data_IF_142976793160
#
_entry.id   IF_142976793160
#
_cell.length_a   1.000
_cell.length_b   1.000
_cell.length_c   1.000
_cell.angle_alpha   90.00
_cell.angle_beta   90.00
_cell.angle_gamma   90.00
#
_symmetry.space_group_name_H-M   'P 1'
#
loop_
_entity.id
_entity.type
_entity.pdbx_description
1 polymer ?
#
# COMPACT_ATOMS: atom_id res chain seq x y z
N UNK A 1 -21.87 -20.28 -39.12
CA UNK A 1 -20.70 -19.07 -38.55
C UNK A 1 -21.29 -19.20 -37.02
N UNK A 2 -20.27 -19.37 -36.26
CA UNK A 2 -20.82 -19.52 -34.88
C UNK A 2 -19.79 -18.30 -34.44
N UNK A 3 -20.88 -17.37 -33.73
CA UNK A 3 -20.60 -15.78 -33.15
C UNK A 3 -20.08 -16.21 -32.08
N UNK A 4 -18.19 -16.08 -32.20
CA UNK A 4 -17.09 -15.75 -31.15
C UNK A 4 -17.89 -14.68 -30.06
N UNK A 5 -18.30 -14.91 -29.22
CA UNK A 5 -18.95 -14.14 -28.00
C UNK A 5 -17.49 -13.94 -27.24
N UNK A 6 -17.18 -13.09 -27.23
CA UNK A 6 -15.79 -12.05 -26.51
C UNK A 6 -16.47 -11.85 -25.58
N UNK A 7 -16.78 -12.72 -24.14
CA UNK A 7 -16.97 -12.62 -23.08
C UNK A 7 -15.36 -12.08 -22.65
N UNK A 8 -15.68 -10.72 -22.92
CA UNK A 8 -14.58 -9.54 -21.46
C UNK A 8 -14.94 -9.78 -20.48
N UNK A 9 -14.98 -10.62 -19.48
CA UNK A 9 -15.04 -10.52 -18.45
C UNK A 9 -14.23 -9.68 -17.76
N UNK A 10 -14.94 -8.40 -18.04
CA UNK A 10 -14.53 -6.70 -17.32
C UNK A 10 -14.84 -7.24 -15.80
N UNK A 11 -13.65 -7.73 -15.33
CA UNK A 11 -13.09 -7.20 -13.81
C UNK A 11 -14.63 -6.47 -13.06
N UNK A 12 -15.43 -6.86 -12.45
CA UNK A 12 -16.58 -6.83 -11.74
C UNK A 12 -15.93 -5.52 -10.76
N UNK A 13 -15.99 -4.48 -11.04
CA UNK A 13 -15.30 -3.77 -9.92
C UNK A 13 -16.39 -4.01 -8.67
N UNK A 14 -15.30 -4.72 -7.76
CA UNK A 14 -16.59 -5.63 -6.81
C UNK A 14 -16.42 -4.27 -5.75
N UNK A 15 -15.58 -2.93 -5.45
CA UNK A 15 -15.63 -2.39 -4.70
C UNK A 15 -16.32 -0.55 -4.92
N UNK A 16 -16.99 -0.18 -4.27
CA UNK A 16 -17.43 1.14 -4.34
C UNK A 16 -16.26 2.09 -3.84
N UNK A 17 -16.05 3.39 -5.10
CA UNK A 17 -15.08 4.25 -4.80
C UNK A 17 -15.31 4.57 -3.76
N UNK A 18 -16.06 4.82 -2.71
CA UNK A 18 -16.23 5.10 -1.27
C UNK A 18 -15.45 4.31 -0.55
N UNK A 19 -15.36 2.99 -0.91
CA UNK A 19 -14.69 1.85 0.28
C UNK A 19 -13.34 1.76 -0.14
N UNK A 20 -13.27 2.04 -1.58
CA UNK A 20 -11.14 2.52 -2.13
C UNK A 20 -10.85 3.95 -1.46
N UNK A 21 -11.67 4.94 -1.07
CA UNK A 21 -11.13 6.28 -0.33
C UNK A 21 -11.14 6.23 0.57
N UNK A 22 -12.29 5.11 1.42
CA UNK A 22 -11.66 4.98 2.77
C UNK A 22 -10.73 4.60 3.31
N UNK A 23 -10.59 3.23 2.73
CA UNK A 23 -9.20 2.30 2.57
C UNK A 23 -8.10 3.28 2.18
N UNK A 24 -8.37 3.91 1.40
CA UNK A 24 -6.88 4.79 0.75
C UNK A 24 -6.24 5.73 1.89
N UNK A 25 -7.60 6.53 2.64
CA UNK A 25 -7.23 7.33 3.53
C UNK A 25 -6.79 6.88 4.88
N UNK A 26 -6.93 5.78 5.48
CA UNK A 26 -6.80 4.85 6.54
C UNK A 26 -5.57 4.43 6.04
N UNK A 27 -4.66 4.00 5.15
CA UNK A 27 -3.33 4.17 4.83
C UNK A 27 -2.78 5.24 5.11
N UNK A 28 -3.06 6.62 4.39
CA UNK A 28 -2.66 7.57 4.64
C UNK A 28 -2.50 8.10 6.21
N UNK A 29 -3.27 7.95 6.98
CA UNK A 29 -3.41 8.42 8.16
C UNK A 29 -2.17 7.65 8.85
N UNK A 30 -2.07 5.90 8.40
CA UNK A 30 -1.29 5.20 9.60
C UNK A 30 0.89 5.75 8.78
N UNK A 31 0.58 6.30 7.58
CA UNK A 31 1.86 6.20 6.89
C UNK A 31 2.06 7.73 7.75
N UNK A 32 1.24 9.17 8.08
CA UNK A 32 1.67 9.64 8.58
C UNK A 32 2.01 9.33 10.59
N UNK A 33 1.26 8.62 10.76
CA UNK A 33 1.33 8.17 12.31
C UNK A 33 3.23 7.68 11.91
N UNK A 34 3.49 6.58 11.30
CA UNK A 34 4.47 5.71 10.94
C UNK A 34 5.86 6.87 11.03
N UNK A 35 5.45 7.65 10.01
CA UNK A 35 6.75 8.81 9.30
C UNK A 35 7.38 9.44 10.33
N UNK A 36 6.42 10.11 10.93
CA UNK A 36 6.52 10.74 12.84
C UNK A 36 7.47 10.07 14.02
N UNK A 37 7.47 8.70 13.72
CA UNK A 37 8.09 7.73 14.81
C UNK A 37 9.53 7.50 14.69
N UNK A 38 10.30 7.38 15.79
CA UNK A 38 11.42 6.86 16.02
C UNK A 38 11.96 5.72 15.72
N UNK A 39 13.18 5.26 14.85
CA UNK A 39 13.10 3.78 14.63
C UNK A 39 13.65 3.00 15.91
N UNK A 40 14.15 3.78 17.18
CA UNK A 40 14.20 2.95 18.50
C UNK A 40 12.74 2.58 19.25
N UNK A 41 11.61 2.51 18.47
CA UNK A 41 10.54 2.30 18.82
C UNK A 41 9.98 0.79 18.67
N UNK A 42 10.65 -0.12 17.92
CA UNK A 42 11.43 -1.49 17.09
C UNK A 42 10.32 -1.52 16.71
N UNK A 43 9.37 -0.69 15.71
CA UNK A 43 8.21 -1.70 14.90
C UNK A 43 9.38 -1.88 13.82
N UNK A 44 8.36 -3.65 13.35
CA UNK A 44 8.86 -4.22 12.06
C UNK A 44 7.57 -4.34 11.49
N UNK A 45 8.26 -4.38 9.87
CA UNK A 45 7.19 -5.07 8.89
C UNK A 45 7.87 -6.39 8.36
N UNK A 46 6.40 -6.99 8.88
CA UNK A 46 6.70 -8.36 8.36
C UNK A 46 6.07 -8.81 7.06
N UNK A 47 5.11 -7.84 6.88
CA UNK A 47 4.26 -8.04 5.01
C UNK A 47 5.69 -8.23 4.13
N UNK A 48 5.32 -8.76 2.93
CA UNK A 48 6.10 -8.34 1.68
C UNK A 48 6.36 -6.90 1.38
N UNK A 49 7.66 -7.00 1.20
CA UNK A 49 8.72 -5.34 1.12
C UNK A 49 7.91 -4.76 -0.24
N UNK A 50 7.67 -5.55 -1.72
CA UNK A 50 6.75 -4.82 -2.62
C UNK A 50 5.44 -4.13 -2.03
N UNK A 51 5.12 -4.80 -0.87
CA UNK A 51 3.82 -4.03 -0.71
C UNK A 51 3.32 -3.02 0.09
N UNK A 52 4.76 -2.84 1.09
CA UNK A 52 4.85 -1.33 1.48
C UNK A 52 5.48 -0.56 0.59
N UNK A 53 6.21 -0.81 -0.37
CA UNK A 53 6.13 0.22 -0.93
C UNK A 53 4.90 0.58 -2.09
N UNK A 54 4.41 -0.68 -2.53
CA UNK A 54 3.23 -0.46 -3.04
C UNK A 54 2.04 0.77 -2.72
N UNK A 55 1.75 0.54 -0.71
CA UNK A 55 1.32 1.52 0.01
C UNK A 55 2.00 2.71 -0.12
N UNK A 56 3.55 2.87 -0.17
CA UNK A 56 3.91 4.13 -0.02
C UNK A 56 3.78 5.11 -1.20
N UNK A 57 3.90 4.10 -2.22
CA UNK A 57 3.17 4.86 -3.55
C UNK A 57 1.66 5.52 -3.82
N UNK A 58 0.79 4.43 -3.35
CA UNK A 58 -0.74 5.38 -2.89
C UNK A 58 -0.76 6.30 -1.98
N UNK A 59 -0.07 6.45 -0.75
CA UNK A 59 0.24 7.58 -0.11
C UNK A 59 0.72 8.71 -1.09
N UNK A 60 1.89 8.50 -1.34
CA UNK A 60 2.23 9.73 -2.89
C UNK A 60 1.63 10.06 -3.48
N UNK A 61 1.03 9.26 -4.53
CA UNK A 61 0.17 9.60 -5.36
C UNK A 61 -1.45 10.59 -4.92
N UNK A 62 -1.56 10.62 -3.34
CA UNK A 62 -2.76 11.50 -2.68
C UNK A 62 -2.44 12.62 -2.32
N UNK A 63 -0.67 12.88 -2.36
CA UNK A 63 -0.06 13.97 -2.72
C UNK A 63 0.10 15.02 -0.65
N UNK A 64 -0.74 14.39 0.48
CA UNK A 64 -1.28 14.95 1.44
C UNK A 64 0.01 14.54 2.67
N UNK A 65 1.16 14.18 2.37
CA UNK A 65 2.00 14.17 3.53
C UNK A 65 2.69 15.37 2.70
N UNK A 66 3.50 15.87 4.14
CA UNK A 66 3.83 17.29 3.90
C UNK A 66 5.20 16.96 4.38
N UNK A 67 6.46 17.99 4.21
CA UNK A 67 7.44 18.02 4.71
C UNK A 67 7.45 19.09 6.07
N UNK A 68 8.74 19.46 6.45
CA UNK A 68 8.99 20.47 7.65
C UNK A 68 8.32 21.85 7.14
N UNK A 69 8.75 22.10 5.21
CA UNK A 69 8.37 23.20 4.57
C UNK A 69 7.19 23.21 4.54
N UNK A 70 6.35 22.50 4.38
CA UNK A 70 4.56 22.73 4.10
C UNK A 70 4.56 21.51 2.58
N UNK A 71 5.75 21.13 2.26
CA UNK A 71 5.62 21.51 0.90
C UNK A 71 5.71 19.83 0.53
N UNK A 72 4.41 18.85 -0.32
CA UNK A 72 4.21 17.17 -0.14
C UNK A 72 5.56 16.78 -0.43
N UNK A 73 5.84 15.73 0.34
CA UNK A 73 6.76 14.53 0.06
C UNK A 73 7.05 14.11 -1.28
N UNK A 74 8.42 13.93 -1.54
CA UNK A 74 8.59 13.35 -2.87
C UNK A 74 8.52 11.59 -2.33
N UNK A 75 7.96 10.75 -3.59
CA UNK A 75 7.89 9.12 -3.44
C UNK A 75 9.28 8.70 -2.39
N UNK A 76 10.54 8.75 -2.80
CA UNK A 76 11.79 8.94 -2.62
C UNK A 76 12.00 8.60 -0.69
N UNK A 77 11.73 10.34 -0.72
CA UNK A 77 11.53 10.57 0.69
C UNK A 77 11.09 9.78 1.51
N UNK A 78 9.83 9.63 1.07
CA UNK A 78 8.65 8.89 1.81
C UNK A 78 8.84 7.26 1.76
N UNK A 79 9.45 6.51 1.14
CA UNK A 79 10.28 5.21 0.67
C UNK A 79 11.05 5.40 1.90
N UNK A 80 12.16 5.99 2.24
CA UNK A 80 13.27 6.61 3.16
C UNK A 80 12.99 6.16 4.36
N UNK A 81 12.22 7.29 4.87
CA UNK A 81 11.39 7.29 6.08
C UNK A 81 10.65 5.93 6.69
N UNK A 82 9.39 5.36 5.51
CA UNK A 82 8.85 4.13 6.38
C UNK A 82 9.88 3.07 6.13
N UNK A 83 10.43 2.75 5.47
CA UNK A 83 11.67 1.70 5.61
C UNK A 83 12.51 1.55 6.36
N UNK A 84 13.22 2.71 7.20
CA UNK A 84 14.15 3.09 8.54
C UNK A 84 12.96 2.83 9.44
N UNK A 85 12.09 3.56 10.01
CA UNK A 85 11.03 2.92 10.65
C UNK A 85 10.42 1.64 10.91
N UNK A 86 10.02 0.93 9.53
CA UNK A 86 9.77 -0.67 9.76
C UNK A 86 10.69 -1.17 9.58
N UNK A 87 11.89 -1.32 10.11
CA UNK A 87 13.02 -1.59 9.40
C UNK A 87 13.04 -2.94 8.51
N UNK A 88 12.88 -2.30 7.32
CA UNK A 88 12.85 -2.61 6.15
C UNK A 88 14.33 -2.14 5.07
N UNK A 89 14.90 -3.40 4.53
CA UNK A 89 16.05 -2.94 3.89
C UNK A 89 15.28 -1.96 2.39
N UNK A 90 15.59 -0.91 2.44
CA UNK A 90 15.20 0.19 1.21
C UNK A 90 15.44 -0.29 0.02
N UNK A 91 14.43 -0.49 -1.09
CA UNK A 91 15.28 -0.70 -2.67
C UNK A 91 16.00 0.31 -3.02
N UNK A 92 17.02 -0.05 -3.91
CA UNK A 92 18.06 0.99 -4.99
C UNK A 92 16.96 1.87 -5.34
N UNK A 93 15.99 1.14 -6.04
CA UNK A 93 15.53 1.78 -6.94
C UNK A 93 13.57 1.53 -6.76
N UNK A 94 12.82 2.23 -5.82
CA UNK A 94 11.28 1.88 -5.48
C UNK A 94 10.02 2.69 -6.41
N UNK A 95 10.92 3.14 -7.54
CA UNK A 95 9.81 3.54 -9.21
C UNK A 95 10.04 1.97 -9.81
N UNK A 96 10.85 1.54 -9.63
CA UNK A 96 11.35 -0.13 -10.44
C UNK A 96 10.43 -1.18 -9.82
N UNK A 97 10.49 -1.16 -8.97
CA UNK A 97 9.14 -2.15 -7.37
C UNK A 97 8.03 -1.88 -8.12
N UNK A 98 7.73 -0.46 -8.06
CA UNK A 98 6.33 -0.21 -8.59
C UNK A 98 5.96 -0.95 -10.38
N UNK A 99 6.88 -0.33 -11.28
CA UNK A 99 6.62 -0.69 -12.24
C UNK A 99 6.08 -2.60 -12.56
N UNK A 100 6.96 -3.19 -11.51
CA UNK A 100 7.50 -4.71 -11.68
C UNK A 100 5.82 -5.20 -10.95
N UNK A 101 5.34 -4.65 -9.83
CA UNK A 101 4.20 -4.59 -9.46
C UNK A 101 2.98 -4.09 -10.19
N UNK A 102 2.58 -3.55 -11.11
CA UNK A 102 2.22 -3.13 -12.15
C UNK A 102 1.93 -3.92 -13.05
N UNK A 103 3.21 -4.51 -13.45
CA UNK A 103 3.48 -5.10 -14.85
C UNK A 103 3.17 -7.29 -14.39
N UNK A 104 2.95 -7.23 -13.37
CA UNK A 104 2.35 -8.28 -12.72
C UNK A 104 1.21 -9.39 -13.41
N UNK A 105 1.70 -10.50 -14.33
CA UNK A 105 0.50 -11.14 -14.64
C UNK A 105 0.40 -12.33 -13.78
N UNK A 106 -0.93 -13.38 -14.44
CA UNK A 106 -1.12 -14.43 -13.74
C UNK A 106 -0.98 -14.59 -12.14
N UNK A 107 -1.20 -13.33 -11.35
CA UNK A 107 -1.34 -13.48 -10.62
C UNK A 107 -2.10 -14.03 -9.49
N UNK A 108 -2.40 -15.18 -8.58
CA UNK A 108 -3.27 -15.87 -8.01
C UNK A 108 -3.82 -15.18 -6.86
N UNK A 109 -3.20 -14.03 -6.41
CA UNK A 109 -3.61 -13.11 -5.34
C UNK A 109 -3.95 -11.78 -5.68
N UNK A 110 -4.23 -10.84 -5.54
CA UNK A 110 -4.92 -9.92 -6.28
C UNK A 110 -3.88 -8.77 -5.94
N UNK A 111 -3.87 -7.47 -6.29
CA UNK A 111 -2.99 -6.16 -5.88
C UNK A 111 -3.52 -6.33 -4.03
N UNK A 112 -2.45 -5.44 -3.51
CA UNK A 112 -2.62 -5.66 -2.18
C UNK A 112 -3.83 -4.64 -1.66
N UNK A 113 -4.58 -3.72 -2.51
CA UNK A 113 -5.67 -2.70 -2.41
C UNK A 113 -6.78 -3.86 -2.39
N UNK A 114 -7.05 -4.96 -3.27
CA UNK A 114 -7.76 -5.41 -3.33
C UNK A 114 -8.10 -6.55 -2.17
N UNK A 115 -6.64 -6.94 -1.67
CA UNK A 115 -6.52 -8.10 -0.36
C UNK A 115 -7.12 -7.10 0.51
N UNK A 116 -6.66 -6.15 1.10
CA UNK A 116 -7.10 -5.00 1.93
C UNK A 116 -8.64 -4.59 2.33
N UNK A 117 -9.34 -4.50 0.80
CA UNK A 117 -10.63 -4.33 0.67
C UNK A 117 -10.98 -5.93 0.89
N UNK A 118 -11.07 -6.74 0.96
CA UNK A 118 -11.07 -8.41 1.23
C UNK A 118 -11.44 -8.32 2.25
N UNK A 119 -10.11 -7.93 3.55
CA UNK A 119 -10.32 -8.34 4.78
C UNK A 119 -10.95 -6.96 5.72
N UNK A 120 -11.20 -6.41 4.89
CA UNK A 120 -12.00 -5.22 5.98
C UNK A 120 -13.44 -5.78 5.71
N UNK A 121 -13.87 -6.50 4.24
CA UNK A 121 -15.60 -7.00 4.29
C UNK A 121 -15.42 -8.20 4.77
N UNK A 122 -14.79 -9.31 4.21
CA UNK A 122 -15.21 -10.53 4.68
C UNK A 122 -14.48 -11.17 6.40
N UNK A 123 -13.53 -10.47 6.73
CA UNK A 123 -13.17 -10.27 8.07
C UNK A 123 -13.48 -9.44 9.16
N UNK A 124 -13.93 -8.38 8.87
CA UNK A 124 -14.20 -7.21 9.54
C UNK A 124 -12.44 -6.41 10.13
N UNK A 125 -11.79 -6.91 9.38
CA UNK A 125 -10.68 -6.20 9.89
C UNK A 125 -10.55 -4.67 9.69
N UNK A 126 -10.58 -3.79 9.99
CA UNK A 126 -10.93 -1.98 9.89
C UNK A 126 -9.89 -1.65 9.28
N UNK A 127 -8.33 -2.01 9.81
CA UNK A 127 -7.30 -1.34 9.83
C UNK A 127 -6.24 -2.86 9.25
N UNK A 128 -6.32 -3.43 8.19
CA UNK A 128 -5.21 -4.68 7.70
C UNK A 128 -4.00 -4.00 7.46
N UNK A 129 -3.51 -2.88 7.29
CA UNK A 129 -2.12 -2.59 7.44
C UNK A 129 -1.68 -2.81 8.40
N UNK A 130 -2.01 -2.54 10.19
CA UNK A 130 -1.58 -2.91 11.09
C UNK A 130 -1.18 -4.46 11.22
N UNK A 131 -1.51 -5.25 11.02
CA UNK A 131 -1.46 -6.29 11.11
C UNK A 131 -0.18 -6.54 10.00
N UNK A 132 0.63 -5.92 9.68
CA UNK A 132 1.49 -6.41 8.62
C UNK A 132 2.71 -5.45 9.59
N UNK A 133 2.41 -4.86 10.37
CA UNK A 133 3.55 -4.54 11.82
C UNK A 133 3.75 -5.06 13.22
N UNK A 134 4.58 -5.47 13.71
CA UNK A 134 5.20 -5.97 15.18
C UNK A 134 5.30 -4.97 15.63
N UNK A 135 5.23 -4.87 16.54
CA UNK A 135 6.50 -4.54 17.65
C UNK A 135 7.01 -5.57 18.35
N UNK A 136 8.61 -5.29 18.56
CA UNK A 136 9.66 -5.82 19.28
C UNK A 136 9.35 -5.90 20.87
N UNK A 137 9.09 -7.30 21.25
CA UNK A 137 8.98 -7.57 23.01
C UNK A 137 10.33 -7.19 23.60
#
# INVERSE_FOLDING_TARGET
MTKKINIVIKATQLWTNEEEDRLTKKIVDNFYDLINRDEEEGLYWIGLKCDLIDLAHMVWERGTLMDAYGKPMDFQTIVHHICRVLHVHEPRNPSSVISSVRARKNVRVGPLRERYLQLIRNANIQDPMRLEIRRRK
#
